data_IF_046986816708
#
_entry.id   IF_046986816708
#
_cell.length_a   1.000
_cell.length_b   1.000
_cell.length_c   1.000
_cell.angle_alpha   90.00
_cell.angle_beta   90.00
_cell.angle_gamma   90.00
#
_symmetry.space_group_name_H-M   'P 1'
#
loop_
_entity.id
_entity.type
_entity.pdbx_description
1 polymer ?
#
# COMPACT_ATOMS: atom_id res chain seq x y z
N UNK A 1 -18.45 -15.17 15.36
CA UNK A 1 -18.25 -16.78 16.08
C UNK A 1 -17.48 -17.82 16.03
N UNK A 2 -16.42 -18.23 16.57
CA UNK A 2 -15.55 -18.98 16.65
C UNK A 2 -16.32 -20.09 16.62
N UNK A 3 -15.90 -21.85 16.18
CA UNK A 3 -16.17 -22.65 15.75
C UNK A 3 -15.01 -23.64 15.77
N UNK A 4 -14.90 -25.03 16.51
CA UNK A 4 -13.61 -25.86 16.61
C UNK A 4 -14.70 -27.21 15.73
N UNK A 5 -13.76 -27.55 14.27
CA UNK A 5 -14.70 -29.29 13.78
C UNK A 5 -14.40 -30.32 14.40
N UNK A 6 -15.48 -31.10 14.67
CA UNK A 6 -14.97 -32.11 15.10
C UNK A 6 -15.28 -33.13 14.92
N UNK A 7 -15.39 -33.52 13.32
CA UNK A 7 -15.23 -34.52 12.73
C UNK A 7 -13.93 -34.67 11.42
N UNK A 8 -13.58 -35.62 11.08
CA UNK A 8 -12.45 -35.78 10.01
C UNK A 8 -12.93 -35.02 8.65
N UNK A 9 -13.62 -35.04 8.37
CA UNK A 9 -14.19 -34.99 7.65
C UNK A 9 -14.55 -33.13 7.13
N UNK A 10 -15.15 -32.59 8.67
CA UNK A 10 -15.09 -31.41 9.09
C UNK A 10 -13.64 -30.51 8.77
N UNK A 11 -12.79 -31.45 9.61
CA UNK A 11 -11.66 -31.18 9.36
C UNK A 11 -10.77 -30.55 8.10
N UNK A 12 -10.73 -31.52 7.02
CA UNK A 12 -10.67 -31.70 5.83
C UNK A 12 -11.22 -30.71 5.01
N UNK A 13 -12.65 -30.20 5.14
CA UNK A 13 -13.50 -29.30 4.47
C UNK A 13 -12.14 -27.56 4.80
N UNK A 14 -12.36 -27.28 6.04
CA UNK A 14 -12.01 -26.59 7.00
C UNK A 14 -10.43 -26.19 5.99
N UNK A 15 -9.59 -27.18 5.80
CA UNK A 15 -8.33 -27.05 5.26
C UNK A 15 -8.13 -27.11 4.14
N UNK A 16 -9.14 -27.79 3.40
CA UNK A 16 -8.84 -27.65 1.64
C UNK A 16 -9.73 -26.47 1.10
N UNK A 17 -11.11 -25.89 1.64
CA UNK A 17 -11.73 -25.19 1.00
C UNK A 17 -11.94 -24.04 1.78
N UNK A 18 -11.88 -23.63 2.97
CA UNK A 18 -11.82 -22.71 4.11
C UNK A 18 -10.75 -21.88 4.43
N UNK A 19 -9.92 -22.63 4.53
CA UNK A 19 -7.78 -22.15 4.70
C UNK A 19 -8.08 -20.69 3.69
N UNK A 20 -7.04 -19.59 4.65
CA UNK A 20 -7.44 -18.25 3.46
C UNK A 20 -6.43 -17.84 2.66
N UNK A 21 -5.31 -19.10 2.73
CA UNK A 21 -4.39 -18.73 1.76
C UNK A 21 -4.97 -19.69 0.42
N UNK A 22 -6.22 -20.15 0.07
CA UNK A 22 -6.29 -20.54 -0.75
C UNK A 22 -7.85 -20.07 -1.08
N UNK A 23 -7.80 -18.89 -0.41
CA UNK A 23 -9.05 -18.02 -0.54
C UNK A 23 -8.61 -16.49 -0.38
N UNK A 24 -8.01 -16.62 -1.23
CA UNK A 24 -7.36 -14.84 -1.30
C UNK A 24 -8.01 -14.04 -2.50
N UNK A 25 -8.49 -14.69 -3.27
CA UNK A 25 -9.75 -13.86 -4.60
C UNK A 25 -10.62 -13.48 -4.43
N UNK A 26 -11.31 -12.92 -4.38
CA UNK A 26 -13.03 -12.47 -4.30
C UNK A 26 -13.68 -13.74 -5.41
N UNK A 27 -14.56 -14.24 -5.12
CA UNK A 27 -15.31 -15.14 -6.48
C UNK A 27 -16.16 -14.36 -7.27
N UNK A 28 -16.39 -13.36 -7.18
CA UNK A 28 -17.21 -12.17 -7.16
C UNK A 28 -16.89 -11.58 -8.56
N UNK A 29 -15.57 -11.04 -8.19
CA UNK A 29 -14.59 -10.27 -9.28
C UNK A 29 -13.46 -10.23 -9.70
N UNK A 30 -12.95 -11.58 -8.91
CA UNK A 30 -10.98 -12.10 -9.36
C UNK A 30 -10.23 -11.01 -8.28
N UNK A 31 -10.97 -9.94 -7.63
CA UNK A 31 -10.40 -9.12 -7.15
C UNK A 31 -9.12 -9.84 -5.92
N UNK A 32 -8.30 -9.71 -5.36
CA UNK A 32 -7.25 -9.94 -4.11
C UNK A 32 -8.23 -9.30 -2.90
N UNK A 33 -8.93 -10.14 -2.29
CA UNK A 33 -9.60 -10.04 -0.47
C UNK A 33 -8.36 -9.23 0.43
N UNK A 34 -7.67 -10.42 0.42
CA UNK A 34 -6.31 -9.81 1.66
C UNK A 34 -5.08 -8.95 1.13
N UNK A 35 -6.08 -7.57 1.19
CA UNK A 35 -4.92 -6.59 1.14
C UNK A 35 -4.71 -5.87 2.50
N UNK A 36 -3.37 -5.48 2.37
CA UNK A 36 -3.27 -4.63 3.79
C UNK A 36 -3.86 -3.01 3.74
N UNK A 37 -4.13 -3.12 4.99
CA UNK A 37 -4.71 -2.16 6.03
C UNK A 37 -3.90 -0.68 6.84
N UNK A 38 -4.67 -0.11 6.97
CA UNK A 38 -4.78 0.82 8.35
C UNK A 38 -2.98 1.09 8.31
N UNK A 39 -2.36 0.57 9.54
CA UNK A 39 -0.68 0.62 9.91
C UNK A 39 0.40 0.06 8.92
N UNK A 40 -0.35 -0.92 7.99
CA UNK A 40 0.65 -1.12 7.37
C UNK A 40 0.60 -0.63 5.85
N UNK A 41 -0.75 0.04 5.87
CA UNK A 41 -0.59 1.00 4.32
C UNK A 41 0.10 2.40 4.31
N UNK A 42 -0.04 2.93 5.78
CA UNK A 42 0.57 3.87 5.82
C UNK A 42 2.55 4.12 6.39
N UNK A 43 2.88 2.57 7.05
CA UNK A 43 3.78 2.29 7.23
C UNK A 43 4.37 2.12 5.75
N UNK A 44 4.12 1.66 4.51
CA UNK A 44 4.58 1.39 3.70
C UNK A 44 4.38 2.72 2.32
N UNK A 45 3.34 3.76 2.67
CA UNK A 45 3.45 5.02 2.22
C UNK A 45 4.65 5.53 2.68
N UNK A 46 5.03 5.69 3.66
CA UNK A 46 6.06 6.69 4.48
C UNK A 46 7.32 6.14 4.01
N UNK A 47 7.45 4.74 3.83
CA UNK A 47 9.02 4.50 3.70
C UNK A 47 8.94 5.09 2.07
N UNK A 48 7.98 5.07 1.07
CA UNK A 48 7.93 4.85 -0.58
C UNK A 48 7.79 6.44 -0.68
N UNK A 49 7.95 7.51 0.14
CA UNK A 49 7.89 8.57 0.02
C UNK A 49 8.90 9.03 -0.25
N UNK A 50 8.84 10.30 -1.32
CA UNK A 50 10.29 10.61 -1.23
C UNK A 50 10.82 12.11 -0.88
N UNK A 51 11.95 12.77 -0.63
CA UNK A 51 12.47 14.31 0.44
C UNK A 51 13.02 14.19 -0.27
N UNK A 52 13.62 15.59 -1.01
CA UNK A 52 14.15 16.51 -1.84
C UNK A 52 14.73 17.15 -0.26
N UNK A 53 16.52 17.34 -1.03
CA UNK A 53 16.92 17.41 0.75
C UNK A 53 17.40 17.06 1.72
N UNK A 54 17.30 15.60 1.36
CA UNK A 54 17.67 14.15 2.68
C UNK A 54 19.26 13.92 2.48
N UNK A 55 19.45 13.75 3.63
CA UNK A 55 20.92 13.28 3.58
C UNK A 55 21.50 12.16 2.85
N UNK A 56 22.07 12.18 1.76
CA UNK A 56 22.58 11.29 0.62
C UNK A 56 21.66 11.64 -0.45
N UNK A 57 21.18 12.79 -0.78
CA UNK A 57 20.66 12.75 -2.34
C UNK A 57 21.52 12.77 -3.18
N UNK A 58 21.44 12.21 -4.43
CA UNK A 58 22.17 12.05 -5.37
C UNK A 58 23.39 11.08 -5.37
N UNK A 59 23.55 10.34 -4.34
CA UNK A 59 24.42 9.21 -4.38
C UNK A 59 24.24 8.11 -5.66
N UNK A 60 24.66 7.69 -5.92
CA UNK A 60 24.99 6.32 -7.66
C UNK A 60 25.13 5.22 -6.56
N UNK A 61 24.35 4.03 -6.45
CA UNK A 61 25.05 2.65 -5.69
C UNK A 61 24.50 1.80 -7.21
N UNK A 62 25.61 0.60 -6.76
CA UNK A 62 25.61 -0.53 -8.59
C UNK A 62 24.81 -1.38 -8.35
N UNK A 63 23.66 -1.61 -6.90
CA UNK A 63 22.75 -2.20 -6.54
C UNK A 63 21.97 -1.97 -5.06
N UNK A 64 21.06 -2.47 -5.59
CA UNK A 64 20.16 -2.74 -3.84
C UNK A 64 20.61 -2.45 -3.04
N UNK A 65 21.43 -3.53 -2.71
CA UNK A 65 21.55 -4.25 -1.42
C UNK A 65 23.36 -2.80 -0.87
N UNK A 66 24.05 -2.30 -1.78
CA UNK A 66 24.70 -1.19 -1.58
C UNK A 66 23.59 -0.02 -1.17
N UNK A 67 22.81 0.52 -1.87
CA UNK A 67 21.79 1.04 -0.99
C UNK A 67 21.48 0.87 0.32
N UNK A 68 21.03 -0.12 0.49
CA UNK A 68 20.56 -0.39 2.07
C UNK A 68 21.58 -0.82 3.14
N UNK A 69 22.97 -1.08 2.30
CA UNK A 69 24.47 -1.01 3.38
C UNK A 69 24.59 0.26 3.93
N UNK A 70 24.66 1.31 2.35
CA UNK A 70 24.26 2.85 3.02
C UNK A 70 23.31 2.88 4.25
N UNK A 71 22.42 2.99 4.26
CA UNK A 71 20.99 3.00 5.01
C UNK A 71 21.35 2.73 6.57
N UNK A 72 21.78 1.82 6.36
CA UNK A 72 22.30 0.74 7.91
C UNK A 72 23.46 1.69 8.63
N UNK A 73 24.40 2.41 7.53
CA UNK A 73 25.67 3.07 8.07
C UNK A 73 25.22 4.90 8.27
N UNK A 74 24.20 4.95 8.25
CA UNK A 74 23.62 6.22 7.86
C UNK A 74 24.38 7.28 7.19
N UNK A 75 24.64 6.63 6.02
CA UNK A 75 25.24 7.73 4.95
C UNK A 75 24.35 8.30 3.91
N UNK A 76 23.18 7.06 4.25
CA UNK A 76 22.09 7.80 3.01
C UNK A 76 20.15 8.00 4.04
N UNK A 77 19.54 8.51 4.34
CA UNK A 77 18.27 8.69 4.62
C UNK A 77 17.41 8.11 3.97
N UNK A 78 16.07 7.28 4.39
CA UNK A 78 15.30 6.89 3.79
C UNK A 78 14.93 6.69 2.43
N UNK A 79 14.06 8.52 3.12
CA UNK A 79 13.69 9.43 2.03
C UNK A 79 14.49 9.94 0.47
N UNK A 80 15.49 9.87 0.80
CA UNK A 80 16.51 10.39 -0.30
C UNK A 80 16.38 9.64 -1.89
N UNK A 81 16.26 10.99 -2.57
CA UNK A 81 16.67 10.71 -3.76
C UNK A 81 17.78 9.99 -4.43
N UNK A 82 17.82 8.55 -4.96
CA UNK A 82 19.73 7.91 -5.37
C UNK A 82 18.97 7.72 -6.66
N UNK A 83 19.87 7.16 -7.43
CA UNK A 83 20.31 6.49 -8.75
C UNK A 83 20.96 5.15 -7.97
N UNK A 84 19.94 4.05 -8.58
CA UNK A 84 20.34 2.48 -8.23
C UNK A 84 20.07 1.86 -9.52
N UNK A 85 21.70 1.00 -9.97
CA UNK A 85 21.71 0.18 -10.97
C UNK A 85 20.25 -1.53 -10.50
N UNK A 86 19.18 -1.01 -11.04
CA UNK A 86 18.24 -2.53 -10.65
C UNK A 86 18.63 -3.31 -12.36
N UNK A 87 18.15 -4.71 -11.86
CA UNK A 87 17.66 -5.79 -12.84
C UNK A 87 16.15 -5.97 -12.98
N UNK A 88 15.51 -5.54 -14.27
CA UNK A 88 14.28 -5.56 -14.35
C UNK A 88 14.01 -6.49 -15.73
N UNK A 89 12.87 -7.16 -15.72
CA UNK A 89 12.80 -8.82 -16.23
C UNK A 89 11.87 -7.80 -17.61
N UNK A 90 12.38 -7.37 -18.84
CA UNK A 90 11.69 -6.57 -19.94
C UNK A 90 11.44 -7.79 -21.13
N UNK A 91 10.48 -8.81 -21.86
CA UNK A 91 10.16 -9.45 -22.73
C UNK A 91 11.17 -10.78 -22.51
N UNK A 92 11.14 -11.13 -20.89
CA UNK A 92 12.01 -12.50 -20.46
C UNK A 92 13.66 -12.36 -20.79
N UNK A 93 13.95 -10.98 -20.68
CA UNK A 93 15.39 -10.92 -20.92
C UNK A 93 15.72 -9.79 -19.75
N UNK A 94 16.82 -10.12 -19.01
CA UNK A 94 17.12 -9.18 -17.72
C UNK A 94 18.12 -8.42 -18.61
N UNK A 95 17.32 -7.18 -17.90
CA UNK A 95 17.68 -5.57 -18.70
C UNK A 95 18.58 -4.56 -17.42
N UNK A 96 19.65 -4.53 -17.16
CA UNK A 96 20.01 -3.67 -16.30
C UNK A 96 20.04 -2.04 -16.91
N UNK A 97 19.77 -1.31 -15.81
CA UNK A 97 19.42 0.43 -16.38
C UNK A 97 19.79 0.86 -14.80
N UNK A 98 19.95 2.38 -15.17
CA UNK A 98 19.55 2.98 -13.85
C UNK A 98 18.29 3.70 -13.32
N UNK A 99 17.88 3.31 -12.64
CA UNK A 99 16.97 4.00 -11.89
C UNK A 99 17.02 5.24 -10.69
N UNK A 100 16.25 6.11 -11.24
CA UNK A 100 16.18 7.56 -9.79
C UNK A 100 15.32 6.91 -8.69
N UNK A 101 15.33 6.71 -7.67
CA UNK A 101 14.00 5.95 -6.83
C UNK A 101 14.55 6.67 -5.43
N UNK A 102 13.75 6.36 -4.32
CA UNK A 102 14.81 6.07 -2.93
C UNK A 102 14.75 4.92 -2.34
N UNK A 103 15.79 4.82 -1.37
CA UNK A 103 15.83 3.76 -0.67
C UNK A 103 15.15 3.22 0.31
N UNK A 104 14.10 4.14 0.32
CA UNK A 104 12.71 3.32 1.01
C UNK A 104 12.30 2.52 0.01
N UNK A 105 11.74 2.13 -1.16
CA UNK A 105 11.29 2.01 -2.51
C UNK A 105 12.71 0.68 -2.88
N UNK A 106 13.88 0.80 -2.67
CA UNK A 106 14.16 -0.54 -2.57
C UNK A 106 14.16 -1.05 -1.50
N UNK A 107 14.02 -0.78 -0.31
CA UNK A 107 13.77 -2.16 0.59
C UNK A 107 12.47 -2.90 -0.09
N UNK A 108 11.37 -2.36 -0.17
CA UNK A 108 10.13 -2.66 -0.26
C UNK A 108 10.23 -3.46 -1.77
N UNK A 109 11.08 -2.87 -2.59
CA UNK A 109 11.25 -4.18 -3.98
C UNK A 109 12.42 -5.45 -3.45
N UNK A 110 13.10 -4.96 -2.24
CA UNK A 110 13.55 -6.43 -2.17
C UNK A 110 12.32 -7.41 -1.42
N UNK A 111 10.58 -7.16 -1.00
CA UNK A 111 10.10 -8.25 -0.97
C UNK A 111 9.54 -8.50 -1.81
N UNK A 112 9.30 -7.43 -3.24
CA UNK A 112 8.23 -8.28 -4.50
C UNK A 112 9.67 -9.07 -5.22
N UNK A 113 8.42 -9.87 -6.20
CA UNK A 113 9.24 -10.58 -6.52
C UNK A 113 9.51 -10.75 -7.87
N UNK A 114 11.19 -10.46 -8.29
CA UNK A 114 11.74 -10.29 -9.32
C UNK A 114 10.97 -10.27 -10.71
N UNK A 115 9.82 -11.13 -10.82
CA UNK A 115 9.07 -11.00 -12.14
C UNK A 115 8.05 -10.10 -12.43
N UNK A 116 7.77 -9.24 -11.14
CA UNK A 116 7.09 -8.48 -11.17
C UNK A 116 7.80 -7.00 -12.10
N UNK A 117 8.88 -6.99 -11.54
CA UNK A 117 9.90 -6.05 -12.07
C UNK A 117 9.77 -4.87 -11.11
N UNK A 118 10.77 -3.84 -11.05
CA UNK A 118 10.94 -2.60 -10.30
C UNK A 118 10.27 -1.77 -10.09
N UNK A 119 9.46 -1.58 -9.25
CA UNK A 119 8.10 -1.02 -8.34
C UNK A 119 8.70 0.45 -8.14
N UNK A 120 8.77 1.60 -8.77
CA UNK A 120 8.70 2.93 -8.42
C UNK A 120 7.87 3.81 -8.44
N UNK A 121 7.16 3.79 -7.67
CA UNK A 121 5.85 4.51 -7.44
C UNK A 121 5.54 4.67 -5.84
N UNK A 122 4.77 5.49 -5.11
CA UNK A 122 4.20 5.80 -4.04
C UNK A 122 3.50 4.69 -3.73
N UNK A 123 3.34 3.94 -2.64
CA UNK A 123 2.79 2.43 -2.29
C UNK A 123 1.57 3.47 -1.36
N UNK A 124 0.40 3.61 -2.18
CA UNK A 124 -1.44 3.80 -1.77
C UNK A 124 -1.81 2.65 -1.87
N UNK A 125 -2.93 2.96 -0.81
CA UNK A 125 -3.97 1.69 -1.00
C UNK A 125 -4.28 0.83 -2.32
N UNK A 126 -4.80 1.89 -3.15
CA UNK A 126 -5.24 1.51 -4.73
C UNK A 126 -3.71 0.61 -5.37
N UNK A 127 -2.78 1.48 -5.08
CA UNK A 127 -1.44 0.71 -6.25
C UNK A 127 -0.64 -0.30 -5.75
N UNK A 128 -1.16 -0.51 -3.89
CA UNK A 128 -0.93 -1.97 -3.32
C UNK A 128 -1.74 -3.47 -4.09
N UNK A 129 -2.86 -2.90 -4.15
CA UNK A 129 -3.77 -3.85 -4.60
C UNK A 129 -3.46 -4.13 -6.43
N UNK A 130 -2.89 -3.55 -6.89
CA UNK A 130 -2.67 -3.36 -8.53
C UNK A 130 -1.10 -4.54 -8.49
N UNK A 131 -0.41 -3.98 -7.15
CA UNK A 131 0.33 -4.91 -7.31
C UNK A 131 0.35 -5.85 -6.54
N UNK A 132 -0.45 -6.48 -5.74
CA UNK A 132 -0.94 -7.60 -5.51
C UNK A 132 -1.08 -8.30 -6.29
N UNK A 133 -2.13 -8.15 -7.45
CA UNK A 133 -2.90 -8.51 -8.86
C UNK A 133 -1.84 -9.08 -9.43
N UNK A 134 -0.95 -8.25 -9.63
CA UNK A 134 0.08 -8.35 -10.90
C UNK A 134 0.70 -9.77 -10.08
N UNK A 135 1.31 -10.04 -8.91
CA UNK A 135 2.08 -10.60 -8.02
C UNK A 135 1.31 -12.01 -8.07
N UNK A 136 -0.02 -12.14 -7.90
CA UNK A 136 -0.44 -13.46 -8.09
C UNK A 136 -0.64 -13.78 -9.08
N UNK A 137 -0.64 -13.09 -10.94
CA UNK A 137 -1.00 -13.46 -11.87
C UNK A 137 0.12 -14.09 -12.41
N UNK A 138 1.39 -13.36 -11.77
CA UNK A 138 2.35 -13.72 -12.48
C UNK A 138 3.49 -14.95 -12.11
N UNK A 139 3.65 -14.65 -10.24
CA UNK A 139 4.12 -16.00 -9.50
C UNK A 139 3.24 -16.75 -8.28
N UNK A 140 2.03 -16.77 -8.66
CA UNK A 140 0.92 -17.61 -8.14
C UNK A 140 0.55 -17.56 -6.96
N UNK A 141 -0.19 -18.22 -6.21
CA UNK A 141 -0.45 -18.30 -4.54
C UNK A 141 0.69 -18.48 -3.59
N UNK A 142 1.12 -19.42 -3.83
CA UNK A 142 1.58 -19.95 -2.59
C UNK A 142 3.29 -18.88 -2.20
N UNK A 143 3.81 -17.87 -3.61
CA UNK A 143 4.36 -17.21 -3.30
C UNK A 143 3.87 -15.69 -3.55
N UNK A 144 2.80 -15.21 -3.53
CA UNK A 144 1.93 -14.48 -3.15
C UNK A 144 1.71 -14.44 -1.65
N UNK A 145 1.29 -15.12 -0.99
CA UNK A 145 1.35 -15.32 0.66
C UNK A 145 2.52 -14.58 1.24
N UNK A 146 3.64 -15.45 0.45
CA UNK A 146 5.10 -15.03 1.33
C UNK A 146 4.96 -13.40 1.15
N UNK A 147 4.92 -12.91 -0.03
CA UNK A 147 5.00 -11.53 -0.13
C UNK A 147 3.96 -11.03 0.59
N UNK A 148 3.02 -11.35 0.26
CA UNK A 148 1.50 -10.28 1.73
C UNK A 148 2.58 -10.61 3.16
N UNK A 149 2.77 -11.76 3.35
CA UNK A 149 3.39 -12.03 4.70
C UNK A 149 4.58 -10.69 4.87
N UNK A 150 5.75 -10.93 3.87
CA UNK A 150 6.85 -9.57 4.10
C UNK A 150 6.15 -8.12 4.38
N UNK A 151 5.30 -7.66 3.17
CA UNK A 151 4.55 -7.14 3.12
C UNK A 151 4.10 -6.67 4.35
N UNK A 152 3.24 -6.97 5.11
CA UNK A 152 2.57 -6.96 6.10
C UNK A 152 3.57 -6.70 7.44
N UNK A 153 4.71 -7.16 7.52
CA UNK A 153 6.16 -7.46 8.33
C UNK A 153 6.50 -6.10 8.25
N UNK A 154 6.54 -5.60 6.69
CA UNK A 154 7.54 -4.36 6.68
C UNK A 154 6.89 -3.36 6.95
N UNK A 155 5.21 -3.33 6.03
CA UNK A 155 4.50 -2.16 6.61
C UNK A 155 4.26 -1.76 8.12
N UNK A 156 4.00 -2.60 8.98
CA UNK A 156 4.23 -2.66 10.86
C UNK A 156 5.37 -2.01 11.07
N UNK A 157 6.62 -2.72 11.19
CA UNK A 157 7.96 -2.35 11.06
C UNK A 157 8.06 -0.82 10.89
N UNK A 158 7.50 -0.62 9.77
CA UNK A 158 7.92 0.96 9.29
C UNK A 158 6.96 2.20 9.45
N UNK A 159 5.91 1.44 9.88
CA UNK A 159 4.54 2.75 10.74
C UNK A 159 5.58 2.94 12.24
N UNK A 160 5.78 2.04 12.74
CA UNK A 160 6.63 1.99 14.26
C UNK A 160 8.02 2.99 14.13
N UNK A 161 8.65 2.73 13.38
CA UNK A 161 9.71 3.04 13.03
C UNK A 161 9.70 4.67 12.76
N UNK A 162 8.87 4.95 12.36
CA UNK A 162 7.99 6.16 11.66
C UNK A 162 7.41 7.29 12.89
N UNK A 163 6.95 6.42 13.83
CA UNK A 163 6.71 7.24 15.15
C UNK A 163 5.54 8.18 14.66
N UNK A 164 4.35 7.92 13.96
CA UNK A 164 3.50 8.48 12.87
C UNK A 164 2.55 8.65 14.62
N UNK A 165 2.31 10.13 14.95
CA UNK A 165 1.03 10.76 15.28
C UNK A 165 0.24 11.49 15.24
N UNK A 166 -0.64 11.93 15.49
CA UNK A 166 -1.39 12.97 15.21
C UNK A 166 -2.53 14.02 16.61
N UNK A 167 -2.35 14.52 16.20
CA UNK A 167 -3.55 15.79 17.85
C UNK A 167 -4.76 16.49 16.73
N UNK A 168 -5.50 16.87 17.80
CA UNK A 168 -6.55 17.38 17.40
C UNK A 168 -6.27 18.79 16.24
N UNK A 169 -4.90 19.38 17.43
CA UNK A 169 -4.97 20.56 16.50
C UNK A 169 -4.63 20.31 15.22
N UNK A 170 -3.89 19.71 14.66
CA UNK A 170 -3.34 18.89 13.08
C UNK A 170 -4.56 19.32 12.16
N UNK A 171 -6.34 18.96 12.93
CA UNK A 171 -7.07 18.75 12.02
C UNK A 171 -7.05 20.29 11.65
N UNK A 172 -6.70 20.44 10.33
CA UNK A 172 -7.28 21.91 9.67
C UNK A 172 -8.55 21.94 9.54
N UNK A 173 -9.19 22.79 9.74
CA UNK A 173 -10.55 22.85 9.38
C UNK A 173 -10.73 23.98 8.46
N UNK A 174 -11.52 23.48 7.06
CA UNK A 174 -11.30 24.45 5.61
C UNK A 174 -11.98 25.98 6.38
N UNK A 175 -11.31 26.79 6.00
CA UNK A 175 -12.15 28.54 5.90
C UNK A 175 -13.77 28.40 4.66
N UNK A 176 -13.73 27.18 4.39
CA UNK A 176 -14.79 27.83 3.19
C UNK A 176 -16.56 26.65 3.87
N UNK A 177 -15.85 26.40 5.56
CA UNK A 177 -17.18 25.19 5.70
C UNK A 177 -18.47 25.75 6.07
N UNK A 178 -18.02 27.40 6.32
CA UNK A 178 -19.27 27.85 6.81
C UNK A 178 -20.10 28.17 5.83
N UNK A 179 -19.67 28.80 4.75
CA UNK A 179 -20.15 29.01 3.31
C UNK A 179 -20.77 28.00 2.80
N UNK A 180 -19.95 26.89 3.08
CA UNK A 180 -20.63 25.54 2.37
C UNK A 180 -21.95 24.57 2.96
N UNK A 181 -21.94 25.34 4.60
CA UNK A 181 -22.82 24.66 5.60
C UNK A 181 -24.38 25.57 5.35
N UNK A 182 -24.13 26.65 5.37
CA UNK A 182 -24.48 28.10 5.04
C UNK A 182 -25.69 27.99 3.65
N UNK A 183 -24.78 27.49 2.77
CA UNK A 183 -25.39 27.63 1.56
C UNK A 183 -26.30 26.17 1.33
N UNK A 184 -25.98 25.24 2.40
CA UNK A 184 -26.84 23.48 1.85
C UNK A 184 -28.14 24.10 2.89
N UNK A 185 -27.81 24.95 4.08
CA UNK A 185 -29.28 25.07 4.71
C UNK A 185 -30.22 25.52 3.74
N UNK A 186 -29.59 26.82 3.27
CA UNK A 186 -30.27 27.33 2.50
C UNK A 186 -31.21 26.44 0.93
N UNK A 187 -30.75 25.87 0.37
CA UNK A 187 -30.91 24.94 -0.24
C UNK A 187 -32.32 23.79 0.19
N UNK A 188 -31.95 23.58 1.06
CA UNK A 188 -32.98 22.53 1.94
C UNK A 188 -34.21 23.51 2.43
N UNK A 189 -33.90 24.69 2.87
CA UNK A 189 -34.70 25.32 3.12
C UNK A 189 -35.72 26.12 2.00
N UNK A 190 -35.12 26.18 1.16
CA UNK A 190 -36.13 26.22 -0.47
C UNK A 190 -36.58 25.00 -0.81
N UNK A 191 -36.10 23.81 -0.77
CA UNK A 191 -36.73 22.76 -1.22
C UNK A 191 -37.81 22.51 -0.05
N UNK A 192 -37.87 22.65 1.29
CA UNK A 192 -39.49 22.02 2.11
C UNK A 192 -40.35 23.46 1.67
N UNK A 193 -40.00 24.44 1.56
CA UNK A 193 -40.55 25.05 1.06
C UNK A 193 -41.79 25.11 -0.08
N UNK A 194 -41.28 24.07 -1.27
CA UNK A 194 -41.99 23.89 -2.58
C UNK A 194 -42.41 22.46 -2.02
N UNK A 195 -42.02 21.58 -1.42
CA UNK A 195 -42.97 20.31 -1.00
C UNK A 195 -43.95 20.34 -0.36
N UNK A 196 -43.99 21.65 1.00
CA UNK A 196 -45.02 21.99 1.46
C UNK A 196 -46.32 22.68 0.82
N UNK A 197 -45.80 23.18 -0.29
CA UNK A 197 -47.20 24.17 -1.40
C UNK A 197 -47.67 23.15 -2.17
N UNK A 198 -46.39 21.82 -2.26
CA UNK A 198 -47.31 20.72 -3.01
C UNK A 198 -48.15 19.56 -2.64
N UNK A 199 -48.49 19.66 -1.07
CA UNK A 199 -49.13 19.16 -0.16
C UNK A 199 -50.54 20.09 0.00
N UNK A 200 -50.74 20.86 -0.58
CA UNK A 200 -51.63 22.02 -0.47
C UNK A 200 -52.50 22.00 -1.70
N UNK A 201 -52.26 20.99 -2.70
CA UNK A 201 -53.37 21.36 -4.11
C UNK A 201 -54.46 19.98 -3.99
#
# INVERSE_FOLDING_TARGET
AVHLPLSNEAILEAQLLMLQSHNILNPANGAPITVPSQDMVLGLYYITKMRPGAKGEGLTFYGPEEAIIAYNEKRCDLHAPVKVMVNDIVDGHSVRHMVETSVGRVIVNNIIPEEVGFVNTIISKKSLRDIIQNVINLVGFARACTFLDGIKNLGYRMAYLAGLSFNLDDIIIPPEKDELINKGNEEVQSKIGRASCRERV
#
